data_IF_217517484360
#
_entry.id   IF_217517484360
#
_cell.length_a   1.000
_cell.length_b   1.000
_cell.length_c   1.000
_cell.angle_alpha   90.00
_cell.angle_beta   90.00
_cell.angle_gamma   90.00
#
_symmetry.space_group_name_H-M   'P 1'
#
loop_
_entity.id
_entity.type
_entity.pdbx_description
1 polymer ?
#
# COMPACT_ATOMS: atom_id res chain seq x y z
N UNK A 1 -27.43 26.77 -17.09
CA UNK A 1 -26.26 27.03 -16.56
C UNK A 1 -25.74 26.69 -15.34
N UNK A 2 -24.34 26.46 -15.72
CA UNK A 2 -23.86 25.73 -15.27
C UNK A 2 -23.84 25.78 -13.61
N UNK A 3 -23.47 24.50 -13.03
CA UNK A 3 -23.13 24.22 -11.32
C UNK A 3 -21.47 23.82 -11.25
N UNK A 4 -20.94 25.14 -11.27
CA UNK A 4 -20.01 25.10 -10.92
C UNK A 4 -19.28 24.25 -9.48
N UNK A 5 -18.93 22.99 -9.86
CA UNK A 5 -18.99 21.69 -8.52
C UNK A 5 -17.39 22.64 -8.35
N UNK A 6 -17.90 23.27 -6.87
CA UNK A 6 -15.81 23.69 -6.46
C UNK A 6 -15.33 23.10 -5.94
N UNK A 7 -14.81 21.95 -6.16
CA UNK A 7 -13.93 20.91 -5.37
C UNK A 7 -13.02 21.60 -4.63
N UNK A 8 -12.78 22.22 -3.55
CA UNK A 8 -12.12 22.35 -2.60
C UNK A 8 -10.76 22.11 -2.84
N UNK A 9 -9.54 22.45 -3.43
CA UNK A 9 -8.71 21.91 -3.45
C UNK A 9 -7.82 22.89 -2.73
N UNK A 10 -7.46 22.44 -1.45
CA UNK A 10 -6.00 22.82 -0.61
C UNK A 10 -5.83 22.35 0.05
N UNK A 11 -4.96 21.56 0.67
CA UNK A 11 -3.86 21.06 1.23
C UNK A 11 -2.62 20.68 1.20
N UNK A 12 -1.81 21.40 0.63
CA UNK A 12 -0.30 22.06 0.15
C UNK A 12 0.36 22.13 1.75
N UNK A 13 -0.08 21.03 2.68
CA UNK A 13 1.38 21.44 3.77
C UNK A 13 2.55 20.87 3.14
N UNK A 14 3.69 21.53 4.01
CA UNK A 14 4.92 21.86 3.13
C UNK A 14 5.42 20.13 3.16
N UNK A 15 6.36 19.95 2.23
CA UNK A 15 7.01 19.31 2.71
C UNK A 15 8.19 20.15 2.31
N UNK A 16 9.16 20.04 3.44
CA UNK A 16 10.54 20.98 3.35
C UNK A 16 11.60 19.53 2.29
N UNK A 17 12.31 20.87 1.65
CA UNK A 17 13.02 20.21 0.53
C UNK A 17 14.35 19.75 1.45
N UNK A 18 14.42 18.22 1.50
CA UNK A 18 15.41 18.10 2.31
C UNK A 18 16.28 17.19 0.82
N UNK A 19 17.66 17.75 0.93
CA UNK A 19 18.46 16.99 -0.01
C UNK A 19 18.73 15.98 -0.73
N UNK A 20 18.88 15.90 -1.41
CA UNK A 20 19.02 14.65 -2.88
C UNK A 20 19.83 13.30 -1.99
N UNK A 21 18.89 12.67 -1.13
CA UNK A 21 19.59 11.13 -0.71
C UNK A 21 18.94 10.75 -1.58
N UNK A 22 19.58 9.35 -1.87
CA UNK A 22 18.78 8.27 -3.02
C UNK A 22 17.88 7.80 -2.40
N UNK A 23 16.75 8.12 -3.55
CA UNK A 23 15.15 7.95 -3.11
C UNK A 23 15.38 6.63 -2.46
N UNK A 24 14.72 5.62 -1.66
CA UNK A 24 14.86 4.67 -1.07
C UNK A 24 14.38 3.65 -1.63
N UNK A 25 14.86 2.37 -1.67
CA UNK A 25 13.33 1.44 -2.58
C UNK A 25 12.56 0.85 -2.31
N UNK A 26 12.39 1.29 -0.74
CA UNK A 26 11.10 1.45 -0.17
C UNK A 26 10.11 2.47 -0.34
N UNK A 27 10.59 4.14 -0.46
CA UNK A 27 10.16 4.92 -0.81
C UNK A 27 9.19 4.99 -2.33
N UNK A 28 9.96 4.23 -3.34
CA UNK A 28 9.28 4.15 -4.76
C UNK A 28 8.74 3.02 -4.53
N UNK A 29 8.89 1.72 -3.65
CA UNK A 29 8.04 0.79 -3.61
C UNK A 29 6.36 1.30 -2.88
N UNK A 30 6.53 2.03 -1.80
CA UNK A 30 5.05 2.26 -1.29
C UNK A 30 4.70 3.07 -1.55
N UNK A 31 5.07 4.12 -2.62
CA UNK A 31 4.76 4.98 -3.62
C UNK A 31 3.63 4.13 -4.75
N UNK A 32 4.29 3.16 -5.24
CA UNK A 32 4.00 2.50 -6.30
C UNK A 32 2.38 1.53 -5.84
N UNK A 33 2.65 1.50 -4.62
CA UNK A 33 1.63 0.57 -3.80
C UNK A 33 0.87 1.41 -3.84
N UNK A 34 0.82 2.57 -2.87
CA UNK A 34 -0.31 3.75 -2.75
C UNK A 34 -1.26 4.11 -4.08
N UNK A 35 -0.38 4.26 -5.18
CA UNK A 35 -0.81 4.65 -6.28
C UNK A 35 -1.76 3.17 -7.05
N UNK A 36 -1.32 2.18 -6.80
CA UNK A 36 -2.01 0.97 -7.16
C UNK A 36 -3.29 0.98 -6.43
N UNK A 37 -3.75 0.93 -4.77
CA UNK A 37 -4.80 1.16 -4.33
C UNK A 37 -5.58 2.06 -4.84
N UNK A 38 -5.16 3.48 -4.87
CA UNK A 38 -5.93 4.55 -5.33
C UNK A 38 -6.46 4.24 -7.13
N UNK A 39 -5.93 3.35 -8.05
CA UNK A 39 -6.26 3.35 -9.17
C UNK A 39 -7.26 1.73 -9.06
N UNK A 40 -7.12 1.14 -7.71
CA UNK A 40 -8.34 0.16 -7.54
C UNK A 40 -9.50 0.45 -6.92
N UNK A 41 -9.67 1.65 -6.07
CA UNK A 41 -10.68 2.64 -5.81
C UNK A 41 -11.49 3.08 -7.28
N UNK A 42 -10.63 3.88 -7.67
CA UNK A 42 -11.29 4.33 -9.20
C UNK A 42 -11.96 3.24 -10.11
N UNK A 43 -11.00 2.13 -10.33
CA UNK A 43 -11.32 1.02 -10.82
C UNK A 43 -12.60 -0.06 -10.09
N UNK A 44 -13.40 0.17 -8.96
CA UNK A 44 -14.36 -0.50 -7.85
C UNK A 44 -15.10 0.46 -8.00
N UNK A 45 -15.07 1.77 -8.56
CA UNK A 45 -16.04 2.71 -8.59
C UNK A 45 -16.67 2.12 -9.94
N UNK A 46 -15.44 2.58 -10.79
CA UNK A 46 -16.02 2.30 -12.65
C UNK A 46 -17.12 1.08 -12.57
N UNK A 47 -16.69 0.00 -12.18
CA UNK A 47 -17.27 -1.14 -12.76
C UNK A 47 -18.36 -1.37 -11.96
N UNK A 48 -18.63 -0.68 -10.52
CA UNK A 48 -19.93 -1.20 -9.68
C UNK A 48 -19.32 -2.31 -9.06
N UNK A 49 -18.00 -2.82 -8.72
CA UNK A 49 -18.10 -4.24 -8.01
C UNK A 49 -16.86 -4.12 -6.73
N UNK A 50 -16.93 -4.28 -5.65
CA UNK A 50 -15.70 -4.78 -5.09
C UNK A 50 -14.67 -5.50 -5.77
N UNK A 51 -13.50 -4.82 -5.17
CA UNK A 51 -12.00 -5.26 -5.53
C UNK A 51 -11.38 -5.58 -4.29
N UNK A 52 -9.91 -6.58 -4.88
CA UNK A 52 -9.43 -6.71 -3.43
C UNK A 52 -7.63 -6.31 -3.88
N UNK A 53 -7.20 -6.31 -3.24
CA UNK A 53 -5.86 -5.67 -2.94
C UNK A 53 -4.94 -7.03 -2.65
N UNK A 54 -4.47 -7.90 -3.57
CA UNK A 54 -3.83 -9.19 -2.98
C UNK A 54 -2.61 -9.02 -3.02
N UNK A 55 -1.82 -9.37 -1.81
CA UNK A 55 -0.34 -9.78 -1.61
C UNK A 55 0.10 -11.39 -1.73
N UNK A 56 0.82 -11.64 -2.48
CA UNK A 56 1.67 -12.88 -2.65
C UNK A 56 3.17 -12.67 -1.98
N UNK A 57 2.86 -12.96 -0.95
CA UNK A 57 4.33 -12.71 0.05
C UNK A 57 5.66 -13.74 -0.73
N UNK A 58 5.47 -14.89 -0.70
CA UNK A 58 5.88 -15.71 -0.99
C UNK A 58 6.37 -15.48 -2.78
N UNK A 59 5.31 -15.13 -3.72
CA UNK A 59 5.27 -14.86 -4.79
C UNK A 59 5.88 -13.08 -5.20
N UNK A 60 6.23 -12.69 -3.98
CA UNK A 60 6.75 -11.07 -3.81
C UNK A 60 6.19 -10.34 -5.12
N UNK A 61 4.76 -10.54 -4.58
CA UNK A 61 4.22 -9.12 -5.81
C UNK A 61 2.32 -8.79 -5.06
N UNK A 62 2.16 -7.82 -5.93
CA UNK A 62 0.78 -7.65 -5.19
C UNK A 62 0.20 -6.81 -6.35
N UNK A 63 -1.11 -7.60 -6.48
CA UNK A 63 -2.11 -7.53 -7.41
C UNK A 63 -3.34 -7.42 -7.31
N UNK A 64 -4.20 -5.85 -8.03
CA UNK A 64 -5.27 -5.69 -8.13
C UNK A 64 -6.04 -6.59 -8.58
N UNK A 65 -7.20 -7.42 -8.09
CA UNK A 65 -7.87 -8.44 -8.58
C UNK A 65 -9.34 -8.20 -7.69
N UNK A 66 -10.36 -8.85 -8.90
CA UNK A 66 -11.67 -9.19 -8.50
C UNK A 66 -11.88 -10.03 -7.33
N UNK A 67 -13.15 -10.23 -6.80
CA UNK A 67 -13.64 -10.80 -5.10
C UNK A 67 -13.15 -12.58 -5.78
N UNK A 68 -13.37 -12.74 -7.13
CA UNK A 68 -12.70 -14.38 -7.94
C UNK A 68 -11.83 -14.76 -8.05
N UNK A 69 -10.73 -13.54 -8.17
CA UNK A 69 -9.29 -13.49 -7.56
C UNK A 69 -8.65 -13.59 -8.99
N UNK A 70 -9.75 -12.87 -9.85
CA UNK A 70 -9.39 -12.73 -11.64
C UNK A 70 -8.08 -11.02 -11.30
N UNK A 71 -7.05 -11.19 -11.80
CA UNK A 71 -5.79 -9.79 -11.37
C UNK A 71 -6.75 -8.90 -13.01
N UNK A 72 -7.01 -8.12 -12.79
CA UNK A 72 -7.60 -6.62 -13.77
C UNK A 72 -6.12 -5.84 -13.81
N UNK A 73 -5.12 -5.58 -13.53
CA UNK A 73 -3.74 -4.88 -13.78
C UNK A 73 -2.37 -5.42 -13.59
N UNK A 74 -1.21 -5.10 -14.14
CA UNK A 74 -0.24 -6.00 -13.98
C UNK A 74 0.59 -5.81 -12.33
N UNK A 75 0.77 -6.85 -12.00
CA UNK A 75 1.53 -6.76 -11.00
C UNK A 75 2.60 -5.58 -10.01
N UNK A 76 2.40 -5.69 -9.14
CA UNK A 76 3.88 -4.60 -8.26
C UNK A 76 4.08 -5.39 -7.53
N UNK A 77 5.60 -5.94 -8.48
CA UNK A 77 6.30 -6.29 -7.86
C UNK A 77 6.94 -6.05 -6.67
N UNK A 78 7.32 -6.90 -5.45
CA UNK A 78 7.78 -6.18 -4.18
C UNK A 78 9.71 -6.61 -4.31
N UNK A 79 10.03 -5.85 -4.02
CA UNK A 79 11.89 -5.66 -4.31
C UNK A 79 12.16 -6.79 -3.23
N UNK A 80 13.29 -7.13 -3.78
CA UNK A 80 14.24 -8.43 -3.24
C UNK A 80 14.56 -7.80 -1.82
N UNK A 81 15.12 -6.25 -2.06
CA UNK A 81 15.63 -5.99 -0.33
C UNK A 81 14.62 -5.72 0.38
N UNK A 82 13.52 -5.86 0.37
CA UNK A 82 11.84 -5.42 0.79
C UNK A 82 11.69 -6.82 1.53
N UNK A 83 11.39 -6.99 2.81
CA UNK A 83 10.45 -7.56 3.32
C UNK A 83 9.20 -7.46 3.90
N UNK A 84 7.85 -7.94 3.41
CA UNK A 84 6.89 -7.78 4.49
C UNK A 84 6.79 -8.51 5.69
N UNK A 85 6.93 -7.81 6.76
CA UNK A 85 7.31 -7.82 8.59
C UNK A 85 5.63 -8.10 8.70
N UNK A 86 4.81 -7.50 8.29
CA UNK A 86 3.18 -7.67 8.94
C UNK A 86 2.42 -6.86 7.76
N UNK A 87 0.94 -7.55 7.60
CA UNK A 87 0.06 -6.48 7.43
C UNK A 87 -0.71 -6.67 8.36
N UNK A 88 -1.45 -5.91 9.21
CA UNK A 88 -2.57 -5.34 9.97
C UNK A 88 -3.55 -4.91 9.13
N UNK A 89 -4.81 -5.43 9.02
CA UNK A 89 -5.93 -4.96 8.74
C UNK A 89 -6.81 -4.57 9.66
N UNK A 90 -7.31 -3.38 9.96
CA UNK A 90 -8.62 -2.78 10.99
C UNK A 90 -7.79 -2.87 12.02
N UNK A 91 -6.79 -2.76 12.18
CA UNK A 91 -6.01 -3.14 13.72
C UNK A 91 -5.41 -4.60 14.34
N UNK A 92 -6.00 -5.35 13.16
CA UNK A 92 -5.57 -6.97 13.32
C UNK A 92 -4.17 -7.50 12.76
N UNK A 93 -3.15 -7.66 13.15
CA UNK A 93 -1.99 -8.49 12.51
C UNK A 93 -2.76 -9.73 12.03
N UNK A 94 -2.43 -10.29 10.47
CA UNK A 94 -2.68 -10.95 9.78
C UNK A 94 -1.72 -11.71 9.75
N UNK A 95 -0.12 -12.16 10.11
CA UNK A 95 0.90 -12.84 10.31
C UNK A 95 1.23 -13.45 11.90
N UNK A 96 0.49 -12.40 12.58
CA UNK A 96 0.99 -12.82 14.07
C UNK A 96 -0.06 -13.60 14.83
N UNK A 97 -1.47 -13.54 13.99
CA UNK A 97 -2.89 -14.27 14.71
C UNK A 97 -2.74 -15.49 14.03
N UNK A 98 -1.73 -16.42 13.74
CA UNK A 98 -2.00 -17.55 13.76
C UNK A 98 -0.60 -18.18 12.75
N UNK A 99 -0.36 -19.57 13.51
CA UNK A 99 0.84 -20.86 13.18
C UNK A 99 1.22 -20.86 12.15
N UNK A 100 0.68 -20.38 10.73
CA UNK A 100 0.92 -20.48 9.74
C UNK A 100 1.76 -19.46 8.78
N UNK A 101 2.14 -20.01 7.69
CA UNK A 101 3.22 -19.26 6.73
C UNK A 101 2.92 -18.62 6.10
N UNK A 102 3.47 -17.13 6.12
CA UNK A 102 3.26 -16.11 5.37
C UNK A 102 3.28 -15.70 3.85
N UNK A 103 2.23 -16.42 3.46
CA UNK A 103 1.95 -16.58 2.02
C UNK A 103 1.50 -15.96 1.38
N UNK A 104 -0.14 -15.55 1.88
CA UNK A 104 -0.38 -14.40 1.08
C UNK A 104 -1.46 -13.36 2.33
N UNK A 105 -1.87 -12.38 1.80
CA UNK A 105 -2.89 -12.01 2.65
C UNK A 105 -3.97 -10.89 1.43
N UNK A 106 -5.03 -10.35 1.73
CA UNK A 106 -5.40 -9.39 0.61
C UNK A 106 -6.50 -8.12 1.84
N UNK A 107 -6.71 -7.28 1.30
CA UNK A 107 -7.57 -6.50 2.06
C UNK A 107 -8.91 -5.82 0.77
N UNK A 108 -10.30 -5.38 1.12
CA UNK A 108 -11.30 -5.35 0.70
C UNK A 108 -11.28 -3.61 0.12
N UNK A 109 -11.62 -3.53 -1.21
CA UNK A 109 -12.11 -2.10 -1.45
C UNK A 109 -13.33 -1.97 -2.19
N UNK A 110 -14.86 -1.40 -1.34
CA UNK A 110 -15.79 -1.65 -1.69
C UNK A 110 -16.04 -1.25 -3.03
N UNK A 111 -17.53 -1.23 -3.61
CA UNK A 111 -17.88 -0.10 -5.20
C UNK A 111 -17.86 1.18 -4.42
N UNK A 112 -17.96 1.43 -3.58
CA UNK A 112 -18.05 3.05 -2.71
C UNK A 112 -16.26 3.80 -3.14
N UNK A 113 -15.36 2.63 -2.95
CA UNK A 113 -14.01 3.10 -3.03
C UNK A 113 -13.89 3.15 -1.47
N UNK A 114 -14.43 2.75 -0.32
CA UNK A 114 -13.93 3.01 0.72
C UNK A 114 -13.30 1.22 0.58
N UNK A 115 -12.12 1.45 1.38
CA UNK A 115 -11.26 0.39 1.88
C UNK A 115 -11.09 0.34 3.67
N UNK A 116 -10.48 -1.42 3.67
CA UNK A 116 -10.26 -1.56 5.29
C UNK A 116 -9.11 -0.27 5.38
N UNK A 117 -9.03 -0.56 6.47
CA UNK A 117 -7.79 0.27 7.19
C UNK A 117 -6.77 -0.74 7.40
N UNK A 118 -5.49 -0.46 6.46
CA UNK A 118 -4.52 -0.90 6.28
C UNK A 118 -2.84 -0.57 7.10
N UNK A 119 -2.42 -1.27 7.60
CA UNK A 119 -0.94 -0.71 8.08
C UNK A 119 -0.38 -2.37 7.50
N UNK A 120 1.05 -1.59 6.74
CA UNK A 120 1.82 -2.44 6.17
C UNK A 120 3.21 -1.62 6.85
N UNK A 121 4.30 -3.02 7.22
CA UNK A 121 5.23 -3.01 8.16
C UNK A 121 6.29 -3.96 7.19
N UNK A 122 7.08 -3.32 6.84
CA UNK A 122 8.17 -3.54 5.87
C UNK A 122 9.64 -3.51 6.46
N UNK A 123 10.56 -4.26 6.15
CA UNK A 123 12.22 -4.27 6.78
C UNK A 123 12.73 -4.32 5.57
N UNK A 124 13.82 -2.75 5.04
CA UNK A 124 14.44 -2.86 4.22
C UNK A 124 15.43 -3.22 4.33
N UNK A 125 15.91 -4.53 4.03
CA UNK A 125 17.75 -5.33 4.36
C UNK A 125 18.63 -4.53 3.68
N UNK A 126 18.15 -3.67 2.81
CA UNK A 126 19.66 -2.70 2.02
C UNK A 126 20.10 -1.46 2.96
N UNK A 127 18.98 -0.96 3.66
CA UNK A 127 19.14 0.18 4.68
C UNK A 127 19.79 -0.57 5.77
N UNK A 128 19.05 -1.73 6.33
CA UNK A 128 19.54 -2.34 7.64
C UNK A 128 20.70 -3.00 7.95
N UNK A 129 21.55 -3.73 6.23
CA UNK A 129 22.71 -3.81 6.43
C UNK A 129 23.56 -3.16 7.08
N UNK A 130 23.28 -1.37 6.65
CA UNK A 130 24.03 -0.64 6.68
C UNK A 130 24.08 -0.02 8.32
N UNK A 131 22.70 0.25 8.72
CA UNK A 131 22.69 0.22 10.28
C UNK A 131 21.48 -0.79 10.98
N UNK A 132 21.86 -1.05 11.52
CA UNK A 132 20.97 -2.64 11.99
C UNK A 132 19.81 -2.22 12.62
N UNK A 133 19.93 -0.85 13.37
CA UNK A 133 18.72 0.01 14.00
C UNK A 133 17.92 0.42 12.87
N UNK A 134 17.92 0.91 11.67
CA UNK A 134 17.60 1.85 10.75
C UNK A 134 16.33 -0.16 9.51
N UNK A 135 15.92 0.56 9.25
CA UNK A 135 15.11 0.00 7.91
C UNK A 135 14.27 -0.98 8.65
N UNK A 136 13.24 -0.71 9.70
CA UNK A 136 12.15 -0.96 9.46
C UNK A 136 11.60 0.13 9.17
N UNK A 137 10.10 -0.22 8.94
CA UNK A 137 8.65 1.23 8.77
C UNK A 137 7.37 0.65 8.66
N UNK A 138 6.83 1.55 9.21
CA UNK A 138 5.20 1.37 9.53
C UNK A 138 4.40 2.21 8.51
N UNK A 139 3.81 1.74 7.11
CA UNK A 139 3.12 2.48 6.88
C UNK A 139 1.71 2.36 6.78
N UNK A 140 0.55 3.12 6.66
CA UNK A 140 -1.08 3.10 6.26
C UNK A 140 -1.01 3.48 5.09
N UNK A 141 -1.51 1.95 4.66
CA UNK A 141 -1.82 2.35 2.99
C UNK A 141 -3.24 3.53 3.37
N UNK A 142 -3.66 4.34 2.65
CA UNK A 142 -5.08 5.20 2.24
C UNK A 142 -4.89 5.57 1.10
N UNK A 143 -6.04 5.10 0.10
CA UNK A 143 -6.52 5.40 -1.23
C UNK A 143 -6.04 6.92 -1.16
N UNK A 144 -6.26 7.88 -0.19
CA UNK A 144 -6.40 9.22 -0.37
C UNK A 144 -4.96 9.88 -0.30
N UNK A 145 -4.51 9.49 0.58
CA UNK A 145 -3.29 10.12 1.00
C UNK A 145 -1.85 9.03 1.63
N UNK A 146 -0.85 8.65 1.37
CA UNK A 146 0.20 8.42 1.43
C UNK A 146 0.83 8.98 2.65
N UNK A 147 0.46 8.80 4.07
CA UNK A 147 1.50 9.37 4.88
C UNK A 147 2.69 8.08 5.37
N UNK A 148 3.78 8.85 5.60
CA UNK A 148 5.26 8.24 6.03
C UNK A 148 5.34 8.35 7.54
N UNK A 149 5.13 7.46 8.54
CA UNK A 149 6.03 7.64 9.68
C UNK A 149 7.16 6.79 9.84
N UNK A 150 8.16 7.75 10.17
CA UNK A 150 9.56 7.29 10.41
C UNK A 150 9.21 6.62 11.93
N UNK A 151 10.02 6.19 12.68
CA UNK A 151 10.27 5.36 13.81
C UNK A 151 11.59 5.48 14.44
#
# INVERSE_FOLDING_TARGET
MIVIMLIGIVAVIGMPRFLRSPRREAETFISHLNRLVSESVIEAQSRGEPLRIFFSITGKKVDMQTVSGKSLAKPLLIPESIEISDVGINGKSQFMSGSGEKDSVYFLINQEGISQEVRLVIIDHAVRRNNPRSGRYEFYLNPFTSVFRYH
#
